data_IF_340946908821
#
_entry.id   IF_340946908821
#
_cell.length_a   1.000
_cell.length_b   1.000
_cell.length_c   1.000
_cell.angle_alpha   90.00
_cell.angle_beta   90.00
_cell.angle_gamma   90.00
#
_symmetry.space_group_name_H-M   'P 1'
#
loop_
_entity.id
_entity.type
_entity.pdbx_description
1 polymer ?
#
# COMPACT_ATOMS: atom_id res chain seq x y z
N UNK A 1 -9.69 0.89 -11.82
CA UNK A 1 -10.09 0.54 -10.31
C UNK A 1 -10.38 -0.25 -9.51
N UNK A 2 -9.82 -0.48 -8.69
CA UNK A 2 -9.88 -1.90 -7.50
C UNK A 2 -10.98 -2.06 -6.56
N UNK A 3 -12.16 -2.90 -7.42
CA UNK A 3 -13.25 -3.19 -6.95
C UNK A 3 -13.03 -3.29 -5.64
N UNK A 4 -12.80 -4.19 -4.73
CA UNK A 4 -12.46 -3.96 -3.64
C UNK A 4 -11.85 -3.09 -2.68
N UNK A 5 -11.41 -1.72 -3.10
CA UNK A 5 -10.95 -1.01 -2.28
C UNK A 5 -12.05 -0.09 -2.22
N UNK A 6 -13.00 0.44 -3.44
CA UNK A 6 -13.75 0.96 -3.77
C UNK A 6 -15.24 0.64 -2.58
N UNK A 7 -14.87 -0.54 -2.45
CA UNK A 7 -16.12 -1.12 -1.38
C UNK A 7 -14.83 -1.17 0.07
N UNK A 8 -14.41 -1.14 0.48
CA UNK A 8 -13.45 -1.12 1.63
C UNK A 8 -13.77 0.38 1.71
N UNK A 9 -13.43 1.13 1.13
CA UNK A 9 -13.71 2.73 1.49
C UNK A 9 -15.47 3.28 1.64
N UNK A 10 -16.20 2.17 0.86
CA UNK A 10 -17.68 2.63 1.59
C UNK A 10 -18.06 1.91 2.51
N UNK A 11 -17.03 0.59 3.08
CA UNK A 11 -18.12 -0.32 4.29
C UNK A 11 -16.94 -0.78 5.44
N UNK A 12 -15.66 -0.33 5.70
CA UNK A 12 -14.58 -0.85 6.63
C UNK A 12 -15.12 0.25 7.75
N UNK A 13 -15.55 1.41 7.72
CA UNK A 13 -15.74 1.79 8.82
C UNK A 13 -17.72 1.80 9.36
N UNK A 14 -18.52 1.24 8.63
CA UNK A 14 -19.48 1.29 9.20
C UNK A 14 -19.98 -0.50 10.26
N UNK A 15 -20.43 0.13 11.46
CA UNK A 15 -20.42 -0.50 12.57
C UNK A 15 -20.86 -1.63 12.07
N UNK A 16 -20.90 -2.64 12.26
CA UNK A 16 -21.45 -3.78 12.30
C UNK A 16 -20.87 -5.43 13.19
N UNK A 17 -21.55 -6.67 13.21
CA UNK A 17 -20.68 -7.48 14.00
C UNK A 17 -19.78 -8.41 12.76
N UNK A 18 -18.54 -9.00 13.06
CA UNK A 18 -17.86 -9.57 12.21
C UNK A 18 -18.32 -10.62 11.51
N UNK A 19 -19.36 -11.74 11.92
CA UNK A 19 -20.69 -12.74 11.46
C UNK A 19 -21.60 -12.09 10.38
N UNK A 20 -22.06 -10.48 10.85
CA UNK A 20 -22.93 -10.52 9.72
C UNK A 20 -22.43 -9.97 8.08
N UNK A 21 -23.20 -10.08 7.27
CA UNK A 21 -23.01 -9.98 5.78
C UNK A 21 -22.38 -9.11 5.56
N UNK A 22 -22.23 -8.08 6.07
CA UNK A 22 -21.44 -6.66 5.99
C UNK A 22 -20.02 -7.36 6.64
N UNK A 23 -19.98 -7.70 7.94
CA UNK A 23 -18.32 -8.31 8.31
C UNK A 23 -17.50 -9.12 7.76
N UNK A 24 -18.54 -9.95 7.38
CA UNK A 24 -18.03 -11.10 6.26
C UNK A 24 -17.55 -10.60 4.81
N UNK A 25 -18.15 -9.75 4.44
CA UNK A 25 -17.82 -8.97 3.16
C UNK A 25 -16.46 -7.86 2.78
N UNK A 26 -16.50 -6.70 4.01
CA UNK A 26 -15.25 -6.26 4.56
C UNK A 26 -13.73 -7.19 5.04
N UNK A 27 -14.29 -8.35 5.28
CA UNK A 27 -12.82 -9.34 5.76
C UNK A 27 -12.54 -10.02 4.47
N UNK A 28 -13.20 -10.05 3.57
CA UNK A 28 -13.01 -11.10 2.41
C UNK A 28 -12.50 -10.11 1.23
N UNK A 29 -13.19 -8.80 1.30
CA UNK A 29 -12.46 -7.51 0.39
C UNK A 29 -10.98 -7.38 0.77
N UNK A 30 -10.35 -7.67 2.34
CA UNK A 30 -9.49 -7.11 2.91
C UNK A 30 -8.33 -8.37 2.51
N UNK A 31 -8.86 -9.52 2.87
CA UNK A 31 -8.29 -10.94 2.34
C UNK A 31 -7.51 -10.94 0.24
N UNK A 32 -8.68 -10.63 0.16
CA UNK A 32 -8.52 -10.18 -1.66
C UNK A 32 -7.70 -9.46 -2.22
N UNK A 33 -7.43 -8.30 -1.04
CA UNK A 33 -6.58 -7.36 -1.31
C UNK A 33 -4.77 -8.12 -0.82
N UNK A 34 -5.00 -8.40 0.35
CA UNK A 34 -3.09 -8.89 0.96
C UNK A 34 -3.02 -10.10 -0.31
N UNK A 35 -4.16 -11.38 -0.82
CA UNK A 35 -3.52 -12.31 -1.85
C UNK A 35 -2.94 -11.36 -3.05
N UNK A 36 -3.49 -10.16 -3.52
CA UNK A 36 -3.06 -9.83 -4.96
C UNK A 36 -1.83 -9.58 -5.06
N UNK A 37 -1.59 -10.47 -5.77
CA UNK A 37 0.33 -10.05 -5.85
C UNK A 37 0.84 -9.04 -6.70
N UNK A 38 -0.40 -8.32 -7.55
CA UNK A 38 0.34 -6.71 -8.10
C UNK A 38 -1.04 -5.47 -7.43
N UNK A 39 -0.75 -4.63 -6.96
CA UNK A 39 -1.70 -3.77 -5.96
C UNK A 39 -1.73 -3.10 -7.78
N UNK A 40 -1.34 -2.93 -8.36
CA UNK A 40 -0.60 -2.14 -9.39
C UNK A 40 -1.63 -2.01 -11.20
N UNK A 41 -2.23 -3.08 -11.04
CA UNK A 41 -3.47 -3.16 -12.15
C UNK A 41 -3.99 -1.65 -12.83
N UNK A 42 -4.06 -0.67 -12.32
CA UNK A 42 -4.50 0.71 -12.39
C UNK A 42 -3.55 1.90 -11.92
N UNK A 43 -2.55 2.25 -12.06
CA UNK A 43 -2.13 3.36 -11.65
C UNK A 43 -1.89 4.50 -12.97
N UNK A 44 -2.40 5.42 -13.07
CA UNK A 44 -2.16 6.34 -14.27
C UNK A 44 -0.56 6.50 -13.74
N UNK A 45 0.08 6.73 -14.91
CA UNK A 45 1.62 6.80 -14.88
C UNK A 45 2.17 5.33 -14.65
N UNK A 46 1.45 4.37 -14.87
CA UNK A 46 2.31 2.87 -14.13
C UNK A 46 1.69 1.77 -15.03
N UNK A 47 0.89 2.19 -15.84
CA UNK A 47 -0.26 1.43 -17.07
C UNK A 47 0.86 0.62 -17.69
N UNK A 48 0.61 -0.32 -17.93
CA UNK A 48 0.92 -2.13 -18.48
C UNK A 48 1.98 -1.85 -19.42
N UNK A 49 3.53 -1.21 -19.67
CA UNK A 49 4.20 -1.77 -19.80
C UNK A 49 5.26 -2.66 -19.09
N UNK A 50 4.19 -4.05 -19.36
CA UNK A 50 4.32 -5.34 -18.50
C UNK A 50 5.63 -5.86 -19.03
N UNK A 51 6.82 -5.49 -18.58
CA UNK A 51 8.34 -6.10 -18.99
C UNK A 51 8.80 -6.10 -17.05
N UNK A 52 8.34 -5.78 -16.13
CA UNK A 52 8.79 -5.14 -15.00
C UNK A 52 8.03 -6.03 -13.66
N UNK A 53 8.53 -7.10 -12.86
CA UNK A 53 7.39 -7.41 -11.56
C UNK A 53 7.91 -6.05 -10.43
N UNK A 54 7.15 -5.22 -10.53
CA UNK A 54 7.54 -4.06 -9.74
C UNK A 54 7.59 -4.60 -8.28
N UNK A 55 6.86 -5.74 -7.85
CA UNK A 55 7.36 -6.29 -6.39
C UNK A 55 8.36 -6.67 -6.25
N UNK A 56 9.40 -7.70 -7.35
CA UNK A 56 10.50 -7.88 -7.22
C UNK A 56 11.68 -6.78 -7.03
N UNK A 57 11.22 -5.23 -7.92
CA UNK A 57 12.10 -4.59 -7.93
C UNK A 57 12.08 -3.92 -6.76
N UNK A 58 11.26 -3.36 -6.21
CA UNK A 58 11.04 -3.17 -4.73
C UNK A 58 11.55 -3.87 -3.65
N UNK A 59 11.30 -5.25 -3.47
CA UNK A 59 11.64 -6.12 -2.74
C UNK A 59 13.50 -6.43 -3.06
N UNK A 60 14.31 -6.51 -3.81
CA UNK A 60 15.63 -6.53 -4.33
C UNK A 60 15.71 -5.50 -3.98
N UNK A 61 15.43 -4.07 -3.98
CA UNK A 61 16.02 -2.85 -3.75
C UNK A 61 16.09 -2.91 -2.36
N UNK A 62 15.25 -2.81 -1.73
CA UNK A 62 15.11 -3.07 -0.30
C UNK A 62 15.99 -4.08 0.61
N UNK A 63 15.83 -5.23 -0.21
CA UNK A 63 16.95 -6.04 0.53
C UNK A 63 18.56 -6.08 0.13
N UNK A 64 18.80 -5.26 -0.77
CA UNK A 64 20.15 -4.72 -0.71
C UNK A 64 20.43 -3.64 -0.42
N UNK A 65 19.39 -2.87 0.43
CA UNK A 65 19.74 -1.65 1.14
C UNK A 65 19.75 -1.66 2.49
N UNK A 66 18.72 -2.79 2.91
CA UNK A 66 18.30 -2.90 4.18
C UNK A 66 19.62 -3.23 5.09
N UNK A 67 20.64 -4.30 4.37
CA UNK A 67 21.75 -4.66 4.86
C UNK A 67 23.27 -3.51 5.18
N UNK A 68 22.43 -2.49 4.39
CA UNK A 68 23.44 -0.76 4.70
C UNK A 68 22.74 -0.25 5.62
N UNK A 69 21.90 0.25 5.75
CA UNK A 69 20.77 1.39 6.41
C UNK A 69 20.48 0.91 7.33
N UNK A 70 19.84 -0.70 7.96
CA UNK A 70 19.21 -0.89 8.57
C UNK A 70 17.63 -0.83 9.03
N UNK A 71 17.40 0.19 8.01
CA UNK A 71 16.04 0.90 7.54
C UNK A 71 15.66 1.17 6.02
N UNK A 72 14.93 0.56 5.36
CA UNK A 72 15.10 1.30 3.77
C UNK A 72 13.40 1.25 3.15
N UNK A 73 12.63 2.24 3.24
CA UNK A 73 11.29 2.35 2.88
C UNK A 73 10.78 3.14 1.70
N UNK A 74 9.83 2.67 0.58
CA UNK A 74 9.82 3.31 -0.50
C UNK A 74 8.47 4.22 0.06
N UNK A 75 8.78 5.69 0.01
CA UNK A 75 7.15 6.81 -0.10
C UNK A 75 6.25 6.34 -1.33
N UNK A 76 5.60 5.42 -1.67
CA UNK A 76 4.61 6.05 -3.37
C UNK A 76 3.68 6.63 -3.00
N UNK A 77 3.79 8.23 -2.13
CA UNK A 77 3.15 9.12 -2.68
C UNK A 77 4.46 9.82 -3.38
N UNK A 78 5.18 9.71 -2.89
CA UNK A 78 6.76 11.08 -3.16
C UNK A 78 7.53 10.16 -4.21
N UNK A 79 7.09 8.67 -4.67
CA UNK A 79 7.97 8.00 -5.34
C UNK A 79 10.07 7.89 -4.75
N UNK A 80 9.81 8.31 -3.90
CA UNK A 80 11.15 8.73 -2.98
C UNK A 80 11.43 7.30 -2.11
N UNK A 81 12.90 7.06 -1.98
CA UNK A 81 13.53 6.14 -1.12
C UNK A 81 14.05 6.72 0.14
N UNK A 82 13.64 6.15 1.39
CA UNK A 82 13.96 6.84 2.48
C UNK A 82 14.76 5.63 3.15
N UNK A 83 16.18 6.09 4.06
CA UNK A 83 16.98 4.89 4.24
C UNK A 83 16.77 5.47 6.36
N UNK A 84 15.78 6.07 6.81
CA UNK A 84 15.58 5.95 8.38
C UNK A 84 14.45 6.16 8.45
N UNK A 85 14.19 5.69 9.78
CA UNK A 85 13.03 5.15 10.31
C UNK A 85 12.36 6.41 10.64
N UNK A 86 13.68 7.59 11.48
CA UNK A 86 13.27 8.80 11.81
C UNK A 86 12.98 9.80 10.56
N UNK A 87 13.28 9.84 9.80
CA UNK A 87 13.33 10.50 8.35
C UNK A 87 11.73 9.78 7.61
N UNK A 88 11.53 8.67 7.95
CA UNK A 88 10.43 7.92 7.55
C UNK A 88 9.14 8.67 8.16
N UNK A 89 9.20 8.72 9.53
CA UNK A 89 8.13 9.18 10.55
C UNK A 89 8.04 10.85 10.24
N UNK A 90 8.62 11.68 10.22
CA UNK A 90 8.46 12.87 9.98
C UNK A 90 7.94 13.30 8.57
N UNK A 91 8.51 12.02 7.36
CA UNK A 91 8.16 13.04 6.30
C UNK A 91 6.74 12.04 6.16
N UNK A 92 6.70 11.20 6.72
CA UNK A 92 4.72 10.72 6.74
C UNK A 92 3.98 11.47 7.50
N UNK A 93 4.60 12.18 8.58
CA UNK A 93 3.45 13.01 9.31
C UNK A 93 3.31 14.24 8.79
N UNK A 94 3.68 14.77 7.81
CA UNK A 94 4.27 16.41 7.44
C UNK A 94 2.79 16.11 6.20
N UNK A 95 2.66 14.96 5.91
CA UNK A 95 1.75 14.97 4.67
C UNK A 95 0.26 14.23 5.54
N UNK A 96 0.35 14.66 6.94
CA UNK A 96 -0.81 14.12 7.67
C UNK A 96 -1.54 15.32 8.11
N UNK A 97 -0.42 16.46 8.22
CA UNK A 97 -1.19 17.65 8.36
C UNK A 97 -1.76 18.31 7.53
N UNK A 98 -1.80 18.37 6.43
CA UNK A 98 -2.01 18.49 5.12
C UNK A 98 -3.25 18.16 4.97
N UNK A 99 -3.93 17.14 5.39
CA UNK A 99 -5.36 16.31 5.43
C UNK A 99 -6.46 16.88 6.03
N UNK A 100 -6.15 18.41 6.93
CA UNK A 100 -7.25 18.99 7.46
C UNK A 100 -7.81 19.83 6.64
#
# INVERSE_FOLDING_TARGET
>A
MMPERDRLATNLFKEATLRSPLGLSVLRDLMALLEKTSEVEFRPGLERDNTYDWRHIYNCYKKNHCGKYGFVELCFKCNEWIFSEKEWSVHCLDYLKDLD
#
